data_IF_921868212747
#
_entry.id   IF_921868212747
#
_cell.length_a   1.000
_cell.length_b   1.000
_cell.length_c   1.000
_cell.angle_alpha   90.00
_cell.angle_beta   90.00
_cell.angle_gamma   90.00
#
_symmetry.space_group_name_H-M   'P 1'
#
loop_
_entity.id
_entity.type
_entity.pdbx_description
1 polymer ?
#
# COMPACT_ATOMS: atom_id res chain seq x y z
N UNK A 1 25.63 35.49 -15.74
CA UNK A 1 23.96 35.18 -15.85
C UNK A 1 24.03 33.35 -16.10
N UNK A 2 23.57 33.01 -15.03
CA UNK A 2 23.57 31.83 -15.05
C UNK A 2 22.68 30.46 -16.72
N UNK A 3 23.49 30.23 -17.74
CA UNK A 3 22.90 29.49 -18.35
C UNK A 3 21.52 28.03 -17.72
N UNK A 4 21.40 27.78 -16.42
CA UNK A 4 20.40 26.96 -16.01
C UNK A 4 19.05 28.00 -16.38
N UNK A 5 18.91 29.36 -16.05
CA UNK A 5 18.17 29.78 -16.01
C UNK A 5 16.93 30.49 -17.53
N UNK A 6 18.19 30.28 -18.64
CA UNK A 6 17.92 30.03 -20.19
C UNK A 6 17.16 29.03 -20.81
N UNK A 7 17.85 28.00 -20.22
CA UNK A 7 17.11 26.48 -20.55
C UNK A 7 15.64 26.36 -19.87
N UNK A 8 15.44 26.68 -18.82
CA UNK A 8 14.12 26.41 -18.28
C UNK A 8 13.27 27.43 -18.79
N UNK A 9 13.58 28.93 -18.95
CA UNK A 9 12.54 29.37 -19.62
C UNK A 9 12.43 29.05 -21.74
N UNK A 10 13.45 28.66 -22.08
CA UNK A 10 13.54 28.34 -23.37
C UNK A 10 12.39 26.92 -23.17
N UNK A 11 12.57 25.90 -22.27
CA UNK A 11 11.64 24.78 -22.56
C UNK A 11 10.11 25.19 -22.11
N UNK A 12 9.39 26.10 -21.12
CA UNK A 12 8.07 27.02 -20.40
C UNK A 12 7.81 27.28 -22.51
N UNK A 13 8.45 28.13 -23.14
CA UNK A 13 8.01 28.81 -23.94
C UNK A 13 7.96 27.98 -25.17
N UNK A 14 8.86 26.96 -25.71
CA UNK A 14 7.91 25.52 -26.55
C UNK A 14 7.28 24.95 -25.85
N UNK A 15 6.75 24.64 -24.35
CA UNK A 15 5.65 23.98 -23.95
C UNK A 15 4.33 24.66 -23.97
N UNK A 16 4.13 26.17 -24.05
CA UNK A 16 3.20 26.62 -24.15
C UNK A 16 3.19 27.23 -25.58
N UNK A 17 3.95 27.03 -26.71
CA UNK A 17 3.58 27.44 -27.99
C UNK A 17 2.83 26.04 -28.23
N UNK A 18 3.65 24.79 -28.49
CA UNK A 18 3.11 22.90 -28.50
C UNK A 18 1.39 22.85 -27.95
N UNK A 19 1.43 23.73 -26.46
CA UNK A 19 -0.14 23.52 -26.29
C UNK A 19 -0.90 24.12 -26.85
N UNK A 20 -0.79 25.11 -27.44
CA UNK A 20 -1.28 26.57 -28.23
C UNK A 20 -1.65 25.56 -29.83
N UNK A 21 -0.84 24.76 -30.38
CA UNK A 21 -0.92 24.04 -31.25
C UNK A 21 -1.64 22.92 -31.40
N UNK A 22 -1.84 22.42 -30.46
CA UNK A 22 -2.69 20.41 -29.93
C UNK A 22 -4.21 20.82 -29.04
N UNK A 23 -4.77 21.17 -29.45
CA UNK A 23 -6.11 21.83 -28.70
C UNK A 23 -7.36 20.78 -29.19
N UNK A 24 -6.56 19.95 -30.05
CA UNK A 24 -7.64 18.60 -30.47
C UNK A 24 -7.11 17.07 -29.98
N UNK A 25 -6.52 16.77 -29.19
CA UNK A 25 -6.15 15.77 -28.34
C UNK A 25 -5.85 15.33 -27.47
N UNK A 26 -6.89 15.62 -26.10
CA UNK A 26 -6.00 15.44 -25.06
C UNK A 26 -5.32 13.94 -24.44
N UNK A 27 -5.09 13.58 -24.86
CA UNK A 27 -4.50 12.07 -24.18
C UNK A 27 -3.26 12.08 -24.99
N UNK A 28 -2.72 13.10 -26.22
CA UNK A 28 -1.38 12.86 -26.43
C UNK A 28 -0.96 13.85 -25.49
N UNK A 29 -0.95 15.09 -25.22
CA UNK A 29 -0.32 15.82 -24.70
C UNK A 29 0.23 15.10 -22.65
N UNK A 30 -0.84 14.29 -22.68
CA UNK A 30 -0.62 13.40 -20.73
C UNK A 30 0.19 12.32 -20.98
N UNK A 31 0.33 11.81 -22.05
CA UNK A 31 1.28 11.38 -22.39
C UNK A 31 2.81 11.46 -22.97
N UNK A 32 2.39 12.56 -23.92
CA UNK A 32 4.09 12.98 -23.82
C UNK A 32 5.03 13.92 -23.01
N UNK A 33 3.84 14.46 -21.83
CA UNK A 33 4.34 15.33 -20.64
C UNK A 33 4.93 14.51 -19.56
N UNK A 34 4.51 12.94 -19.57
CA UNK A 34 5.02 12.39 -18.58
C UNK A 34 6.67 11.50 -19.25
N UNK A 35 6.43 11.47 -20.36
CA UNK A 35 8.04 10.96 -21.44
C UNK A 35 8.89 12.84 -20.66
N UNK A 36 8.52 13.63 -20.75
CA UNK A 36 9.56 14.78 -21.00
C UNK A 36 9.88 15.12 -19.23
N UNK A 37 8.61 14.73 -18.43
CA UNK A 37 9.14 15.30 -16.71
C UNK A 37 10.33 13.77 -16.31
N UNK A 38 10.68 13.03 -16.76
CA UNK A 38 11.37 11.92 -16.55
C UNK A 38 10.16 11.15 -15.25
N UNK A 39 9.17 11.27 -14.65
CA UNK A 39 9.02 10.55 -13.52
C UNK A 39 8.06 9.42 -13.89
N UNK A 40 9.00 8.35 -14.03
CA UNK A 40 7.94 7.15 -14.22
C UNK A 40 6.56 6.81 -13.08
N UNK A 41 5.74 6.84 -13.27
CA UNK A 41 4.51 6.80 -12.76
C UNK A 41 4.48 5.53 -11.81
N UNK A 42 4.32 5.82 -10.71
CA UNK A 42 4.54 4.52 -9.16
C UNK A 42 3.82 3.60 -9.77
N UNK A 43 4.38 2.46 -9.98
CA UNK A 43 3.21 1.49 -10.39
C UNK A 43 3.27 1.17 -9.07
N UNK A 44 2.55 0.74 -8.15
CA UNK A 44 1.76 0.49 -7.38
C UNK A 44 1.09 -1.72 -7.74
N UNK A 45 1.87 -2.39 -6.33
CA UNK A 45 1.22 -3.76 -6.67
C UNK A 45 0.83 -4.01 -5.24
N UNK A 46 0.51 -5.35 -5.49
CA UNK A 46 -0.27 -5.43 -3.51
C UNK A 46 1.09 -7.07 -3.26
N UNK A 47 1.87 -6.96 -2.53
CA UNK A 47 2.60 -7.75 -2.04
C UNK A 47 1.96 -8.52 -0.33
N UNK A 48 2.21 -9.76 -0.75
CA UNK A 48 2.53 -10.77 0.20
C UNK A 48 3.83 -10.72 1.26
N UNK A 49 3.94 -9.74 2.34
CA UNK A 49 4.83 -10.39 3.30
C UNK A 49 4.70 -10.53 4.34
N UNK A 50 6.05 -11.79 4.47
CA UNK A 50 6.10 -12.84 5.88
C UNK A 50 7.41 -12.60 6.34
N UNK A 51 7.13 -13.08 7.58
CA UNK A 51 8.46 -13.50 8.70
C UNK A 51 8.40 -14.59 8.67
N UNK A 52 10.07 -14.72 9.31
CA UNK A 52 10.49 -16.17 9.71
C UNK A 52 9.70 -16.82 10.86
N UNK A 53 8.99 -16.22 11.80
CA UNK A 53 7.97 -16.88 12.53
C UNK A 53 6.59 -17.42 11.84
N UNK A 54 6.25 -16.47 10.82
CA UNK A 54 5.27 -16.72 10.10
C UNK A 54 4.25 -16.27 10.93
N UNK A 55 4.04 -15.58 12.27
CA UNK A 55 2.60 -14.84 13.05
C UNK A 55 2.35 -13.21 12.70
N UNK A 56 3.48 -12.80 11.71
CA UNK A 56 2.86 -11.92 11.79
C UNK A 56 3.50 -11.22 9.89
N UNK A 57 2.46 -12.03 8.90
CA UNK A 57 2.22 -12.30 7.62
C UNK A 57 1.12 -11.45 6.93
N UNK A 58 1.39 -10.31 6.21
CA UNK A 58 0.08 -9.62 6.11
C UNK A 58 0.70 -8.89 4.38
N UNK A 59 -0.40 -8.14 3.89
CA UNK A 59 -0.94 -7.96 2.37
C UNK A 59 -0.23 -6.20 2.66
N UNK A 60 0.95 -5.67 1.78
CA UNK A 60 1.07 -4.36 1.16
C UNK A 60 0.85 -3.94 0.21
N UNK A 61 0.46 -3.23 0.28
CA UNK A 61 0.53 -1.72 -0.85
C UNK A 61 1.58 -1.25 -1.35
N UNK A 62 2.71 -1.32 -2.31
CA UNK A 62 3.56 -0.93 -2.18
C UNK A 62 4.02 -0.56 -4.03
N UNK A 63 5.02 0.15 -3.76
CA UNK A 63 5.38 0.86 -5.49
C UNK A 63 6.53 -0.53 -5.70
N UNK A 64 6.98 -1.15 -4.92
CA UNK A 64 8.32 -2.05 -4.95
C UNK A 64 8.13 -3.18 -3.72
N UNK A 65 8.69 -4.66 -4.03
CA UNK A 65 8.95 -5.67 -3.06
C UNK A 65 10.08 -4.86 -1.41
N UNK A 66 11.29 -4.35 -2.57
CA UNK A 66 11.61 -3.58 -0.94
C UNK A 66 11.30 -2.39 -0.29
N UNK A 67 10.39 -1.69 -0.84
CA UNK A 67 9.10 -1.17 -0.31
C UNK A 67 8.14 -1.36 0.76
N UNK A 68 7.51 -2.69 0.15
CA UNK A 68 6.67 -3.15 0.90
C UNK A 68 7.40 -3.84 2.35
N UNK A 69 8.51 -4.69 2.15
CA UNK A 69 9.01 -5.53 3.28
C UNK A 69 9.14 -4.39 4.12
N UNK A 70 10.01 -3.11 3.65
CA UNK A 70 11.04 -2.46 4.70
C UNK A 70 9.46 -1.15 5.57
N UNK A 71 8.28 -1.36 4.87
CA UNK A 71 7.31 -0.61 5.64
C UNK A 71 6.75 -1.77 6.57
N UNK A 72 6.75 -2.62 6.57
CA UNK A 72 6.26 -4.53 7.20
C UNK A 72 7.16 -4.24 8.29
N UNK A 73 8.50 -4.16 7.92
CA UNK A 73 9.76 -4.17 9.27
C UNK A 73 9.11 -3.05 10.06
N UNK A 74 9.02 -2.14 9.75
CA UNK A 74 9.13 -0.74 10.58
C UNK A 74 7.64 -0.83 11.71
N UNK A 75 6.69 -0.87 10.87
CA UNK A 75 5.55 -1.10 11.40
C UNK A 75 5.36 -1.89 12.41
N UNK A 76 5.56 -3.63 12.12
CA UNK A 76 5.72 -3.94 13.00
C UNK A 76 6.95 -4.55 14.09
N UNK A 77 7.88 -3.43 13.89
CA UNK A 77 8.89 -3.30 14.56
C UNK A 77 10.42 -4.52 14.60
N UNK A 78 10.34 -5.39 13.15
CA UNK A 78 11.47 -6.15 13.24
C UNK A 78 12.39 -5.44 12.60
N UNK A 79 13.48 -6.26 12.77
CA UNK A 79 15.12 -5.64 12.34
C UNK A 79 14.67 -5.46 10.81
N UNK A 80 15.70 -5.04 10.34
CA UNK A 80 15.26 -4.52 8.79
C UNK A 80 16.26 -5.65 8.26
N UNK A 81 15.38 -6.18 6.72
CA UNK A 81 16.14 -7.61 6.39
C UNK A 81 15.44 -9.05 6.73
N UNK A 82 14.63 -8.30 8.36
CA UNK A 82 13.89 -9.95 8.47
C UNK A 82 12.67 -10.38 7.56
N UNK A 83 12.10 -9.37 7.09
CA UNK A 83 10.72 -9.75 6.27
C UNK A 83 10.99 -9.95 4.75
N UNK A 84 10.71 -10.81 4.28
CA UNK A 84 10.57 -11.24 2.76
C UNK A 84 8.92 -10.30 1.81
N UNK A 85 9.21 -10.04 1.18
CA UNK A 85 7.75 -9.53 0.08
C UNK A 85 7.37 -9.93 -0.88
N UNK A 86 6.62 -11.08 -1.62
CA UNK A 86 6.47 -11.33 -2.69
C UNK A 86 5.51 -11.07 -3.60
N UNK A 87 5.42 -10.57 -4.78
CA UNK A 87 4.32 -9.48 -5.27
C UNK A 87 3.22 -10.37 -5.49
N UNK A 88 1.70 -10.40 -5.39
CA UNK A 88 0.69 -11.08 -5.72
C UNK A 88 -0.05 -10.99 -6.94
N UNK A 89 -0.19 -9.38 -6.65
CA UNK A 89 -1.17 -8.55 -8.42
C UNK A 89 -0.14 -7.00 -8.26
N UNK A 90 -0.59 -7.04 -9.51
CA UNK A 90 -0.63 -5.46 -9.97
C UNK A 90 -1.80 -3.99 -9.24
N UNK A 91 -1.92 -3.33 -8.86
CA UNK A 91 -2.62 -2.79 -8.17
C UNK A 91 -3.84 -2.23 -9.58
N UNK A 92 -4.83 -2.56 -8.93
CA UNK A 92 -6.13 -1.78 -10.53
C UNK A 92 -5.70 -0.30 -10.60
N UNK A 93 -5.80 0.46 -12.28
CA UNK A 93 -5.94 1.69 -12.70
C UNK A 93 -6.53 2.66 -11.25
N UNK A 94 -7.82 1.83 -11.50
CA UNK A 94 -8.72 2.34 -10.68
C UNK A 94 -8.17 3.14 -8.90
N UNK A 95 -7.46 2.40 -8.74
CA UNK A 95 -6.98 2.39 -7.24
C UNK A 95 -5.49 3.46 -7.31
N UNK A 96 -5.14 3.36 -8.48
CA UNK A 96 -3.68 4.30 -8.55
C UNK A 96 -4.23 5.69 -9.03
N UNK A 97 -3.67 6.65 -7.91
CA UNK A 97 -3.66 8.31 -8.38
C UNK A 97 -2.40 8.73 -9.03
N UNK A 98 -2.59 10.12 -9.04
CA UNK A 98 -1.32 10.69 -9.30
C UNK A 98 -0.91 11.32 -7.81
N UNK A 99 0.79 10.22 -7.89
CA UNK A 99 1.70 10.46 -6.90
C UNK A 99 1.58 9.60 -5.73
N UNK A 100 0.48 8.45 -5.65
CA UNK A 100 0.25 7.56 -4.63
C UNK A 100 -1.17 6.17 -5.01
N UNK A 101 -1.97 6.00 -4.42
CA UNK A 101 -2.99 4.86 -4.23
C UNK A 101 -3.60 5.64 -3.36
N UNK A 102 -5.01 5.29 -3.31
CA UNK A 102 -6.25 5.73 -2.63
C UNK A 102 -6.87 4.33 -2.48
N UNK A 103 -7.60 4.12 -0.89
CA UNK A 103 -8.33 3.38 -0.29
C UNK A 103 -9.70 3.43 -0.54
N UNK A 104 -10.52 2.49 -1.13
CA UNK A 104 -12.34 3.53 -1.25
C UNK A 104 -13.43 3.20 -0.32
N UNK A 105 -12.39 2.07 0.57
CA UNK A 105 -13.40 1.88 2.05
C UNK A 105 -13.23 2.81 2.90
N UNK A 106 -11.96 3.74 3.13
CA UNK A 106 -11.43 4.53 3.96
C UNK A 106 -11.31 6.04 3.62
N UNK A 107 -11.34 5.98 2.19
CA UNK A 107 -11.24 7.08 1.57
C UNK A 107 -9.60 7.78 1.58
N UNK A 108 -8.57 7.11 2.09
CA UNK A 108 -7.75 7.39 2.45
C UNK A 108 -6.66 7.27 1.09
N UNK A 109 -5.34 8.53 1.07
CA UNK A 109 -4.54 7.86 0.38
C UNK A 109 -3.31 8.16 0.91
N UNK A 110 -2.42 7.22 -0.13
CA UNK A 110 -1.12 6.86 0.04
C UNK A 110 -0.39 6.90 -0.77
N UNK A 111 0.93 7.82 -0.74
CA UNK A 111 2.21 8.54 -1.29
C UNK A 111 2.94 7.41 -1.50
N UNK A 112 2.99 6.30 -0.96
CA UNK A 112 4.08 5.30 -0.82
C UNK A 112 3.28 4.13 -0.78
N UNK A 113 4.16 3.04 0.63
CA UNK A 113 3.79 1.83 1.11
C UNK A 113 2.63 1.66 2.23
N UNK A 114 1.15 0.60 1.97
CA UNK A 114 0.48 0.91 3.17
C UNK A 114 -0.51 -0.05 3.23
N UNK A 115 -1.11 -0.56 4.35
CA UNK A 115 -2.12 -1.54 4.45
C UNK A 115 -3.14 -1.26 3.46
N UNK A 116 -3.39 -2.46 3.32
CA UNK A 116 -4.97 -2.11 2.50
C UNK A 116 -6.40 -2.49 3.25
N UNK A 117 -7.04 -1.87 2.94
CA UNK A 117 -8.44 -2.12 3.25
C UNK A 117 -9.15 -3.85 2.55
N UNK A 118 -10.40 -4.32 3.05
CA UNK A 118 -10.76 -5.36 2.45
C UNK A 118 -11.09 -5.11 0.89
N UNK A 119 -11.77 -4.34 1.06
CA UNK A 119 -12.07 -3.54 -0.44
C UNK A 119 -10.98 -3.29 -1.42
N UNK A 120 -9.93 -2.67 -1.02
CA UNK A 120 -8.51 -2.82 -2.22
C UNK A 120 -8.46 -4.38 -2.18
N UNK A 121 -8.38 -5.58 -1.59
CA UNK A 121 -7.92 -6.44 -1.70
C UNK A 121 -9.06 -7.21 -2.69
N UNK A 122 -10.31 -6.72 -2.16
CA UNK A 122 -11.25 -7.49 -3.35
C UNK A 122 -10.92 -6.53 -4.87
N UNK A 123 -10.67 -5.41 -4.81
CA UNK A 123 -10.63 -4.88 -6.11
C UNK A 123 -9.45 -5.40 -6.90
N UNK A 124 -8.45 -6.03 -6.14
CA UNK A 124 -7.15 -6.35 -6.50
C UNK A 124 -7.79 -7.94 -7.22
N UNK A 125 -9.07 -8.50 -7.16
CA UNK A 125 -9.21 -10.14 -7.56
C UNK A 125 -9.47 -10.59 -6.09
N UNK A 126 -9.04 -10.42 -4.71
CA UNK A 126 -9.29 -11.46 -3.79
C UNK A 126 -10.21 -11.44 -3.30
N UNK A 127 -11.05 -12.73 -2.65
CA UNK A 127 -11.76 -12.76 -1.95
C UNK A 127 -11.54 -13.07 -0.70
N UNK A 128 -11.94 -12.66 0.66
CA UNK A 128 -11.89 -11.81 1.82
C UNK A 128 -13.16 -12.75 2.22
N UNK A 129 -12.76 -14.17 3.31
CA UNK A 129 -13.87 -14.79 3.88
C UNK A 129 -13.19 -14.59 5.47
N UNK A 130 -14.41 -14.29 6.87
CA UNK A 130 -14.06 -14.55 7.57
C UNK A 130 -12.98 -15.79 7.81
N UNK A 131 -12.16 -15.92 9.09
CA UNK A 131 -11.49 -17.34 9.20
C UNK A 131 -12.69 -18.00 10.47
N UNK A 132 -13.00 -19.22 10.17
CA UNK A 132 -13.70 -19.73 10.86
C UNK A 132 -12.97 -20.56 12.35
N UNK A 133 -13.67 -20.76 13.36
CA UNK A 133 -12.71 -21.00 14.86
C UNK A 133 -11.49 -19.98 15.13
N UNK A 134 -12.13 -19.36 15.91
CA UNK A 134 -11.24 -18.43 16.56
C UNK A 134 -12.22 -17.85 17.75
N UNK A 135 -12.66 -18.54 18.36
CA UNK A 135 -12.89 -18.47 19.69
C UNK A 135 -12.48 -17.26 20.70
N UNK A 136 -10.92 -18.03 21.07
CA UNK A 136 -10.48 -16.80 21.46
C UNK A 136 -9.84 -15.22 21.26
N UNK A 137 -9.75 -15.18 19.88
CA UNK A 137 -9.38 -14.71 19.21
C UNK A 137 -10.54 -13.29 18.86
N UNK A 138 -11.80 -13.77 18.70
CA UNK A 138 -13.14 -13.28 18.77
C UNK A 138 -13.27 -12.49 20.33
N UNK A 139 -13.26 -13.59 21.10
CA UNK A 139 -13.83 -12.47 22.59
C UNK A 139 -12.45 -11.47 22.90
N UNK A 140 -11.15 -11.50 22.24
CA UNK A 140 -9.76 -10.07 22.12
C UNK A 140 -10.38 -9.29 21.10
N UNK A 141 -11.51 -9.33 20.16
CA UNK A 141 -11.72 -8.33 18.69
C UNK A 141 -10.84 -8.58 18.08
N UNK A 142 -10.08 -9.60 17.95
CA UNK A 142 -8.79 -9.77 16.54
C UNK A 142 -9.85 -10.51 15.52
N UNK A 143 -9.91 -9.63 14.37
CA UNK A 143 -10.77 -10.33 13.20
C UNK A 143 -9.70 -11.05 11.98
N UNK A 144 -9.24 -12.71 12.51
CA UNK A 144 -8.83 -12.89 11.29
C UNK A 144 -9.67 -13.05 10.32
N UNK A 145 -9.37 -12.98 9.18
CA UNK A 145 -9.45 -13.40 7.70
C UNK A 145 -8.61 -14.32 6.68
N UNK A 146 -9.25 -14.29 5.88
CA UNK A 146 -8.50 -15.51 4.76
C UNK A 146 -8.84 -15.07 3.39
N UNK A 147 -7.84 -14.87 2.70
CA UNK A 147 -7.85 -13.98 1.78
C UNK A 147 -7.32 -15.07 0.07
N UNK A 148 -8.16 -14.95 -0.63
CA UNK A 148 -8.11 -15.88 -2.06
C UNK A 148 -7.67 -15.29 -2.66
N UNK A 149 -6.71 -15.23 -3.85
CA UNK A 149 -6.48 -15.59 -5.34
C UNK A 149 -6.25 -16.06 -6.20
N UNK A 150 -7.48 -16.48 -7.08
CA UNK A 150 -7.30 -18.18 -7.61
C UNK A 150 -7.26 -18.75 -6.63
N UNK A 151 -5.92 -20.20 -7.09
CA UNK A 151 -6.06 -21.22 -6.53
C UNK A 151 -5.18 -20.64 -4.87
N UNK A 152 -4.59 -19.95 -4.80
CA UNK A 152 -3.44 -19.50 -3.91
C UNK A 152 -4.55 -18.80 -2.52
N UNK A 153 -4.51 -19.32 -1.14
CA UNK A 153 -4.93 -19.27 0.09
C UNK A 153 -3.72 -18.97 0.92
N UNK A 154 -4.33 -16.97 1.46
CA UNK A 154 -3.10 -16.23 2.19
C UNK A 154 -3.96 -16.54 3.48
N UNK A 155 -3.22 -17.32 4.39
CA UNK A 155 -3.96 -17.46 5.94
C UNK A 155 -3.02 -16.41 6.82
N UNK A 156 -3.70 -15.70 7.55
CA UNK A 156 -3.45 -14.82 8.95
C UNK A 156 -2.32 -15.72 9.63
N UNK A 157 -1.25 -15.05 9.85
CA UNK A 157 -0.47 -15.21 11.09
C UNK A 157 -1.40 -14.20 12.12
N UNK A 158 -1.10 -13.03 12.08
CA UNK A 158 -2.11 -11.91 12.67
C UNK A 158 -2.49 -11.15 11.63
N UNK A 159 -4.04 -11.27 10.98
CA UNK A 159 -4.24 -10.16 10.48
C UNK A 159 -5.43 -9.14 11.22
N UNK A 160 -4.59 -7.90 11.97
CA UNK A 160 -5.58 -7.04 11.53
C UNK A 160 -5.45 -5.77 11.17
N UNK A 161 -6.71 -5.29 10.13
CA UNK A 161 -6.25 -4.78 9.17
C UNK A 161 -7.09 -3.63 10.32
N UNK A 162 -6.12 -2.86 10.41
CA UNK A 162 -5.17 -1.81 11.47
C UNK A 162 -6.02 -0.76 11.86
N UNK A 163 -7.23 -1.15 11.60
CA UNK A 163 -8.42 0.14 11.45
C UNK A 163 -9.82 0.07 11.97
N UNK A 164 -9.83 -1.39 12.84
CA UNK A 164 -11.47 -1.85 13.50
C UNK A 164 -11.28 -1.44 14.53
N UNK A 165 -9.86 -1.28 14.97
CA UNK A 165 -9.41 -0.91 16.12
C UNK A 165 -9.74 1.11 16.64
N UNK A 166 -10.21 1.02 15.73
CA UNK A 166 -10.94 2.21 16.52
C UNK A 166 -12.47 2.37 16.68
N UNK A 167 -13.09 1.90 16.10
CA UNK A 167 -14.73 1.47 15.96
C UNK A 167 -15.11 0.85 17.73
N UNK A 168 -14.64 -0.08 18.16
CA UNK A 168 -14.56 -0.14 19.30
C UNK A 168 -14.18 0.29 20.78
N UNK A 169 -14.54 0.74 21.40
CA UNK A 169 -13.75 1.71 22.50
C UNK A 169 -13.49 0.86 23.66
N UNK A 170 -12.55 -0.04 23.44
CA UNK A 170 -11.24 -0.84 24.02
C UNK A 170 -10.72 0.24 24.80
N UNK A 171 -10.40 0.62 25.98
CA UNK A 171 -9.53 0.96 26.73
C UNK A 171 -8.25 0.24 26.68
N UNK A 172 -7.15 0.99 26.46
CA UNK A 172 -6.07 0.38 26.66
C UNK A 172 -5.62 -0.72 27.65
N UNK A 173 -5.33 -1.66 27.10
CA UNK A 173 -4.58 -3.01 28.40
C UNK A 173 -3.52 -1.64 29.10
N UNK A 174 -3.31 -1.47 29.89
CA UNK A 174 -2.20 -1.91 31.19
C UNK A 174 -1.77 -2.73 30.82
N UNK A 175 -0.26 -2.94 30.43
CA UNK A 175 0.72 -3.81 29.96
C UNK A 175 1.08 -3.36 32.30
N UNK A 176 0.64 -4.58 32.82
CA UNK A 176 0.79 -4.86 33.83
C UNK A 176 2.37 -5.03 33.97
N UNK A 177 3.28 -4.61 34.51
CA UNK A 177 4.78 -4.83 34.75
C UNK A 177 4.67 -6.39 35.62
N UNK A 178 5.36 -7.45 34.98
CA UNK A 178 5.04 -8.72 35.17
C UNK A 178 6.88 -8.82 35.97
N UNK A 179 7.04 -8.15 37.38
CA UNK A 179 7.92 -8.50 38.32
C UNK A 179 7.84 -10.31 38.58
N UNK A 180 8.68 -10.97 38.04
CA UNK A 180 9.07 -12.28 37.91
C UNK A 180 9.72 -12.35 39.01
N UNK A 181 9.59 -13.29 39.99
CA UNK A 181 10.87 -13.37 41.55
C UNK A 181 11.86 -13.52 40.76
N UNK A 182 13.22 -13.54 42.15
CA UNK A 182 14.15 -14.39 42.41
C UNK A 182 13.98 -14.01 43.93
#
# INVERSE_FOLDING_TARGET
MSTHRLAAALVDEILASLRNSFSLVPDAWSAMTSEITGGRAKRYALFWCTTPDGDEDWFVVAPSARAARAFHERAEGYDRGSAAAERVVALPPALVEAGGWSDPETGERSSGAGWPSDAVLRACGGEVAPLEDDELRGALGVVCKLVRFGARVFRPGDIVSNRERRSAGARRPRLGVFRGGG
#
